data_IF_641294895612
#
_entry.id   IF_641294895612
#
_cell.length_a   1.000
_cell.length_b   1.000
_cell.length_c   1.000
_cell.angle_alpha   90.00
_cell.angle_beta   90.00
_cell.angle_gamma   90.00
#
_symmetry.space_group_name_H-M   'P 1'
#
loop_
_entity.id
_entity.type
_entity.pdbx_description
1 polymer ?
#
# COMPACT_ATOMS: atom_id res chain seq x y z
N UNK A 1 -3.88 18.62 12.05
CA UNK A 1 -4.12 19.58 10.94
C UNK A 1 -5.30 18.91 10.00
N UNK A 2 -6.25 19.23 9.71
CA UNK A 2 -7.24 18.53 9.09
C UNK A 2 -7.03 18.20 7.75
N UNK A 3 -6.58 17.21 7.24
CA UNK A 3 -6.25 17.06 6.00
C UNK A 3 -7.19 16.94 5.29
N UNK A 4 -7.72 17.91 4.25
CA UNK A 4 -8.89 18.24 3.08
C UNK A 4 -8.29 17.02 2.08
N UNK A 5 -8.67 16.04 2.44
CA UNK A 5 -8.46 15.60 1.20
C UNK A 5 -9.93 15.00 0.17
N UNK A 6 -9.74 15.11 -0.85
CA UNK A 6 -10.95 14.75 -2.14
C UNK A 6 -11.07 13.28 -2.51
N UNK A 7 -12.61 12.82 -2.80
CA UNK A 7 -12.78 12.05 -2.68
C UNK A 7 -11.77 10.81 -3.27
N UNK A 8 -11.49 11.64 -4.95
CA UNK A 8 -9.89 11.12 -5.75
C UNK A 8 -9.23 11.34 -4.74
N UNK A 9 -8.35 12.00 -4.08
CA UNK A 9 -7.32 11.50 -3.52
C UNK A 9 -7.37 10.48 -2.45
N UNK A 10 -8.78 10.53 -1.95
CA UNK A 10 -8.84 8.75 -0.66
C UNK A 10 -8.90 7.62 -1.64
N UNK A 11 -9.23 7.82 -2.79
CA UNK A 11 -9.16 6.54 -3.78
C UNK A 11 -7.77 6.27 -4.46
N UNK A 12 -6.77 7.36 -4.37
CA UNK A 12 -5.34 7.36 -4.57
C UNK A 12 -4.60 6.39 -3.62
N UNK A 13 -4.71 7.17 -2.60
CA UNK A 13 -4.37 6.74 -1.69
C UNK A 13 -4.85 5.10 -0.88
N UNK A 14 -6.05 4.92 -1.31
CA UNK A 14 -6.18 3.24 -0.67
C UNK A 14 -5.63 2.43 -2.17
N UNK A 15 -5.73 3.09 -3.29
CA UNK A 15 -5.39 2.06 -4.45
C UNK A 15 -3.85 1.98 -4.13
N UNK A 16 -3.26 2.54 -3.66
CA UNK A 16 -1.72 2.56 -3.62
C UNK A 16 -1.44 1.74 -2.57
N UNK A 17 -2.01 1.92 -1.13
CA UNK A 17 -1.67 0.93 -0.07
C UNK A 17 -2.57 0.16 -0.69
N UNK A 18 -3.29 -0.56 -0.71
CA UNK A 18 -4.18 -2.07 -1.24
C UNK A 18 -3.51 -2.75 -2.14
N UNK A 19 -3.29 -1.60 -3.56
CA UNK A 19 -2.06 -2.00 -4.09
C UNK A 19 -0.63 -2.66 -3.65
N UNK A 20 0.04 -2.01 -3.47
CA UNK A 20 1.24 -2.72 -2.56
C UNK A 20 1.45 -3.59 -1.81
N UNK A 21 0.12 -3.99 -1.46
CA UNK A 21 -0.17 -5.38 0.14
C UNK A 21 -0.52 -6.60 -1.49
N UNK A 22 -0.81 -5.72 -2.26
CA UNK A 22 -1.67 -6.60 -3.62
C UNK A 22 -0.30 -7.42 -4.56
N UNK A 23 0.71 -6.43 -4.88
CA UNK A 23 2.00 -6.27 -5.28
C UNK A 23 3.12 -7.75 -4.30
N UNK A 24 3.00 -6.94 -3.21
CA UNK A 24 3.86 -7.89 -2.57
C UNK A 24 3.39 -9.82 -2.55
N UNK A 25 1.86 -9.72 -2.23
CA UNK A 25 0.91 -10.99 -2.27
C UNK A 25 1.76 -11.40 -3.39
N UNK A 26 1.16 -11.10 -5.04
CA UNK A 26 1.80 -11.67 -6.27
C UNK A 26 3.15 -12.37 -6.07
N UNK A 27 4.21 -11.76 -5.01
CA UNK A 27 5.39 -12.31 -5.46
C UNK A 27 5.76 -13.23 -4.43
N UNK A 28 4.69 -13.43 -3.49
CA UNK A 28 4.98 -14.85 -2.99
C UNK A 28 4.28 -16.31 -3.32
N UNK A 29 4.57 -17.48 -2.76
CA UNK A 29 3.98 -18.48 -2.64
C UNK A 29 2.86 -18.57 -1.53
N UNK A 30 2.48 -17.41 -0.67
CA UNK A 30 1.69 -17.61 0.13
C UNK A 30 0.58 -16.32 -0.07
N UNK A 31 0.41 -16.04 -1.03
CA UNK A 31 -0.25 -15.11 -1.30
C UNK A 31 -1.63 -14.34 -0.35
N UNK A 32 -2.19 -15.31 -0.07
CA UNK A 32 -3.63 -15.10 0.50
C UNK A 32 -2.94 -14.46 2.19
N UNK A 33 -1.52 -14.91 2.76
CA UNK A 33 -1.26 -14.63 4.03
C UNK A 33 -0.62 -13.26 4.02
N UNK A 34 0.11 -13.00 3.15
CA UNK A 34 0.25 -11.32 2.91
C UNK A 34 -0.70 -10.43 2.22
N UNK A 35 -1.55 -11.20 1.51
CA UNK A 35 -2.22 -10.43 1.56
C UNK A 35 -3.38 -9.48 2.79
N UNK A 36 -3.52 -11.02 3.76
CA UNK A 36 -4.37 -10.85 4.61
C UNK A 36 -3.66 -10.08 5.95
N UNK A 37 -2.44 -10.38 6.45
CA UNK A 37 -1.44 -9.32 6.93
C UNK A 37 -1.31 -7.96 6.92
N UNK A 38 -1.12 -7.92 5.69
CA UNK A 38 -0.70 -6.46 5.02
C UNK A 38 -1.92 -5.67 5.25
N UNK A 39 -3.41 -5.89 4.55
CA UNK A 39 -4.80 -5.53 4.88
C UNK A 39 -4.98 -5.40 6.18
N UNK A 40 -4.75 -6.34 6.95
CA UNK A 40 -5.48 -5.86 8.51
C UNK A 40 -4.41 -4.89 9.27
N UNK A 41 -3.33 -4.95 8.49
CA UNK A 41 -2.37 -3.57 9.42
C UNK A 41 -2.29 -2.34 8.51
N UNK A 42 -2.80 -2.36 7.73
CA UNK A 42 -3.39 -1.17 7.07
C UNK A 42 -4.75 -1.04 7.59
N UNK A 43 -5.81 -1.72 7.91
CA UNK A 43 -6.67 -1.12 8.39
C UNK A 43 -7.12 -0.99 10.06
N UNK A 44 -5.76 -1.63 10.58
CA UNK A 44 -5.67 -1.00 12.01
C UNK A 44 -5.03 0.45 11.67
N UNK A 45 -4.59 0.73 11.43
CA UNK A 45 -3.78 2.10 10.95
C UNK A 45 -5.02 2.85 11.43
N UNK A 46 -4.27 4.01 12.56
CA UNK A 46 -5.15 5.35 13.34
C UNK A 46 -4.78 6.74 12.38
N UNK A 47 -5.80 7.49 12.99
CA UNK A 47 -5.41 8.80 12.46
C UNK A 47 -6.18 9.52 10.92
N UNK A 48 -5.74 10.56 10.51
CA UNK A 48 -6.41 10.52 9.04
C UNK A 48 -6.56 9.83 7.75
N UNK A 49 -5.00 9.09 7.74
CA UNK A 49 -5.05 8.23 7.02
C UNK A 49 -5.68 7.07 6.84
N UNK A 50 -5.54 6.95 8.69
CA UNK A 50 -5.88 5.48 9.06
C UNK A 50 -7.76 5.30 8.67
N UNK A 51 -8.20 6.22 8.67
CA UNK A 51 -9.67 6.79 8.60
C UNK A 51 -10.36 6.44 6.97
N UNK A 52 -8.97 7.29 6.24
CA UNK A 52 -9.44 7.04 4.42
C UNK A 52 -9.22 5.28 4.66
N UNK A 53 -8.18 4.86 5.20
CA UNK A 53 -8.16 3.41 4.58
C UNK A 53 -8.83 2.71 4.62
N UNK A 54 -9.30 2.91 6.62
CA UNK A 54 -10.76 1.95 6.78
C UNK A 54 -11.66 1.75 5.93
N UNK A 55 -11.92 2.93 5.55
CA UNK A 55 -13.19 3.18 4.19
C UNK A 55 -13.26 1.84 3.03
N UNK A 56 -14.95 1.64 3.19
CA UNK A 56 -14.54 0.02 2.38
C UNK A 56 -14.30 0.16 0.77
N UNK A 57 -13.23 -0.82 0.90
CA UNK A 57 -12.32 -0.98 -0.83
C UNK A 57 -13.45 -1.05 -1.88
N UNK A 58 -14.43 -0.31 -2.16
CA UNK A 58 -15.54 -1.04 -3.44
C UNK A 58 -14.58 -0.41 -4.75
N UNK A 59 -13.84 0.60 -4.60
CA UNK A 59 -13.40 1.26 -5.92
C UNK A 59 -12.06 0.78 -6.16
N UNK A 60 -11.32 -0.33 -4.89
CA UNK A 60 -9.81 -0.60 -5.55
C UNK A 60 -9.56 -1.40 -6.94
N UNK A 61 -9.52 -0.65 -8.19
CA UNK A 61 -9.58 -1.03 -9.42
C UNK A 61 -7.88 -1.71 -9.69
N UNK A 62 -7.83 -2.45 -9.37
CA UNK A 62 -6.18 -3.10 -9.73
C UNK A 62 -6.54 -3.80 -10.83
N UNK A 63 -5.74 -3.07 -12.36
CA UNK A 63 -5.94 -3.58 -13.36
C UNK A 63 -4.62 -4.62 -13.92
N UNK A 64 -4.62 -5.60 -13.64
CA UNK A 64 -2.79 -6.12 -13.94
C UNK A 64 -3.41 -7.89 -14.14
N UNK A 65 -2.86 -8.49 -15.00
CA UNK A 65 -2.42 -10.05 -15.18
C UNK A 65 -1.47 -10.47 -14.71
N UNK A 66 -0.70 -9.45 -14.26
CA UNK A 66 1.09 -10.07 -14.11
C UNK A 66 1.10 -8.98 -13.25
N UNK A 67 2.45 -9.08 -11.98
CA UNK A 67 3.06 -8.57 -11.05
C UNK A 67 3.90 -7.68 -11.78
N UNK A 68 4.07 -7.42 -12.86
CA UNK A 68 4.68 -6.05 -13.74
C UNK A 68 3.10 -4.56 -14.30
N UNK A 69 2.46 -5.61 -14.52
CA UNK A 69 1.87 -4.50 -14.82
C UNK A 69 0.98 -4.36 -13.19
N UNK A 70 0.74 -5.12 -12.07
CA UNK A 70 0.76 -4.45 -10.92
C UNK A 70 1.58 -3.31 -10.37
N UNK A 71 2.69 -3.48 -10.36
CA UNK A 71 3.90 -2.54 -10.49
C UNK A 71 3.75 -1.71 -10.73
N UNK A 72 3.60 -1.42 -12.77
CA UNK A 72 3.16 -0.49 -13.31
C UNK A 72 2.47 0.64 -12.92
N UNK A 73 0.75 0.00 -12.17
CA UNK A 73 -0.24 0.72 -12.03
C UNK A 73 0.26 0.92 -9.78
N UNK A 74 1.06 0.39 -9.56
CA UNK A 74 1.06 0.62 -7.85
C UNK A 74 1.68 1.40 -7.48
N UNK A 75 2.94 1.68 -8.12
CA UNK A 75 4.62 2.50 -7.95
C UNK A 75 4.26 3.60 -8.19
N UNK A 76 3.64 3.99 -9.26
CA UNK A 76 3.46 5.79 -9.87
C UNK A 76 2.09 6.12 -8.48
N UNK A 77 1.14 5.60 -8.27
CA UNK A 77 0.34 5.50 -7.23
C UNK A 77 1.02 5.94 -6.03
N UNK A 78 1.93 5.20 -5.66
CA UNK A 78 2.60 5.33 -4.17
C UNK A 78 2.79 7.12 -3.93
N UNK A 79 3.91 7.11 -5.32
CA UNK A 79 4.48 8.47 -5.31
C UNK A 79 3.42 9.34 -5.30
N UNK A 80 2.25 9.57 -6.23
CA UNK A 80 1.44 10.33 -6.44
C UNK A 80 0.70 10.47 -4.86
N UNK A 81 0.56 9.44 -3.90
CA UNK A 81 0.14 9.89 -2.65
C UNK A 81 1.13 10.54 -1.71
N UNK A 82 2.09 9.87 -1.84
CA UNK A 82 3.49 10.58 -0.79
C UNK A 82 3.14 12.81 -1.71
N UNK A 83 3.38 12.43 -3.08
CA UNK A 83 2.92 14.07 -3.19
C UNK A 83 1.51 14.65 -2.63
N UNK A 84 0.76 13.95 -2.94
CA UNK A 84 -0.65 14.84 -2.66
C UNK A 84 -0.99 14.71 -1.35
N UNK A 85 0.57 14.42 0.11
CA UNK A 85 0.38 13.95 1.09
C UNK A 85 1.17 15.24 1.31
N UNK A 86 2.13 15.76 0.70
CA UNK A 86 3.15 16.50 1.47
C UNK A 86 3.43 16.18 2.53
N UNK A 87 3.91 17.47 3.31
CA UNK A 87 4.13 16.96 4.91
C UNK A 87 3.17 16.00 5.77
N UNK A 88 2.28 15.29 5.69
CA UNK A 88 1.03 14.56 5.92
C UNK A 88 1.40 13.25 5.64
N UNK A 89 2.59 13.29 4.32
CA UNK A 89 2.98 11.92 3.92
C UNK A 89 3.83 10.94 5.16
N UNK A 90 4.45 11.31 6.16
CA UNK A 90 5.27 10.46 7.22
C UNK A 90 4.07 9.82 7.56
N UNK A 91 2.55 10.12 8.32
CA UNK A 91 1.95 8.88 8.88
C UNK A 91 1.81 7.65 7.51
N UNK A 92 1.34 8.09 6.30
CA UNK A 92 1.44 7.42 5.12
C UNK A 92 2.18 6.43 5.19
N UNK A 93 3.60 6.84 5.23
CA UNK A 93 5.05 6.22 4.44
C UNK A 93 4.79 5.48 5.86
N UNK A 94 5.25 5.57 7.08
CA UNK A 94 4.95 4.81 8.54
C UNK A 94 3.59 3.69 7.94
N UNK A 95 2.56 4.04 7.71
CA UNK A 95 1.65 3.28 7.56
C UNK A 95 1.80 2.30 6.85
N UNK A 96 2.04 2.44 5.32
CA UNK A 96 2.65 1.28 4.54
C UNK A 96 3.68 0.62 5.05
N UNK A 97 5.14 1.28 5.45
CA UNK A 97 6.59 0.28 6.14
C UNK A 97 5.66 -0.87 7.35
N UNK A 98 4.93 -0.05 8.20
CA UNK A 98 4.42 -1.52 8.68
C UNK A 98 3.80 -2.28 8.39
N UNK A 99 2.51 -2.10 7.26
CA UNK A 99 1.53 -3.01 6.58
C UNK A 99 2.86 -4.27 5.51
N UNK A 100 3.81 -3.32 4.91
CA UNK A 100 4.94 -4.52 4.40
C UNK A 100 5.44 -4.96 5.67
N UNK A 101 6.09 -4.84 6.96
CA UNK A 101 6.68 -5.83 7.62
C UNK A 101 5.74 -6.62 8.20
N UNK A 102 4.61 -6.48 8.63
CA UNK A 102 3.46 -7.61 8.74
C UNK A 102 3.09 -8.39 8.00
N UNK A 103 3.19 -7.93 6.24
CA UNK A 103 3.18 -8.88 5.13
C UNK A 103 4.22 -10.20 5.30
N UNK A 104 5.00 -9.35 5.12
CA UNK A 104 6.56 -10.46 5.24
C UNK A 104 7.22 -10.68 6.15
N UNK A 105 6.08 -10.88 7.51
CA UNK A 105 6.74 -11.36 8.34
C UNK A 105 7.18 -12.97 8.69
N UNK A 106 8.04 -13.46 8.74
CA UNK A 106 8.21 -14.79 8.85
C UNK A 106 8.03 -15.34 7.32
N UNK A 107 8.66 -14.33 6.13
CA UNK A 107 8.72 -15.07 5.22
C UNK A 107 9.88 -14.80 4.65
N UNK A 108 10.97 -15.95 4.69
CA UNK A 108 12.74 -15.56 4.41
C UNK A 108 12.49 -15.75 2.23
N UNK A 109 11.83 -14.77 1.66
CA UNK A 109 12.13 -14.69 -0.08
C UNK A 109 12.76 -13.58 -0.44
N UNK A 110 13.73 -14.08 -1.31
CA UNK A 110 14.46 -12.99 -1.72
C UNK A 110 13.66 -11.84 -3.00
N UNK A 111 12.82 -12.48 -3.89
CA UNK A 111 11.87 -11.58 -4.72
C UNK A 111 11.21 -10.68 -3.44
N UNK A 112 9.86 -10.99 -2.55
CA UNK A 112 9.52 -10.59 -1.54
C UNK A 112 10.66 -9.42 -1.25
N UNK A 113 11.85 -9.89 -0.29
CA UNK A 113 12.63 -8.67 -0.07
C UNK A 113 12.76 -7.27 -1.35
N UNK A 114 12.87 -8.22 -2.47
CA UNK A 114 12.94 -6.83 -3.61
C UNK A 114 11.99 -5.77 -4.01
N UNK A 115 10.52 -6.67 -3.58
CA UNK A 115 9.47 -5.95 -3.88
C UNK A 115 8.99 -4.82 -2.33
N UNK A 116 9.58 -5.27 -1.39
CA UNK A 116 9.49 -4.49 -0.62
C UNK A 116 10.44 -3.28 -0.95
N UNK A 117 11.62 -3.45 -1.43
CA UNK A 117 12.82 -2.38 -1.66
C UNK A 117 12.13 -2.04 -2.79
N UNK A 118 11.37 -2.14 -3.59
CA UNK A 118 10.69 -1.14 -4.68
C UNK A 118 9.61 -0.21 -4.22
N UNK A 119 8.81 -0.80 -3.39
CA UNK A 119 7.63 -0.45 -2.53
C UNK A 119 7.98 1.13 -1.41
N UNK A 120 8.99 0.33 -1.07
CA UNK A 120 9.85 1.48 -0.27
C UNK A 120 10.51 2.64 -1.32
N UNK A 121 11.15 3.03 -1.57
CA UNK A 121 11.72 3.45 -2.92
C UNK A 121 10.42 4.26 -3.63
N UNK A 122 9.64 3.81 -3.78
CA UNK A 122 8.26 4.19 -4.27
C UNK A 122 8.33 5.52 -3.44
N UNK A 123 7.93 5.79 -2.28
CA UNK A 123 7.71 6.17 -1.07
C UNK A 123 8.45 7.21 -0.51
N UNK A 124 10.06 7.33 -1.07
CA UNK A 124 10.83 8.41 -0.79
C UNK A 124 10.73 9.79 -1.51
#
# INVERSE_FOLDING_TARGET
MSLTLTDQDKSTLRTAAYGAVSLLAAATDSPHRVATQGSIALASATGPIGHVLAAKSGDINLYGKTVAELADQVLPALTASVALLGPDADDFRTTIQVAIEAATQGQDSPVLAEMSRKITAALS
#
